data_IF_952887804405
#
_entry.id   IF_952887804405
#
_cell.length_a   1.000
_cell.length_b   1.000
_cell.length_c   1.000
_cell.angle_alpha   90.00
_cell.angle_beta   90.00
_cell.angle_gamma   90.00
#
_symmetry.space_group_name_H-M   'P 1'
#
loop_
_entity.id
_entity.type
_entity.pdbx_description
1 polymer ?
#
# COMPACT_ATOMS: atom_id res chain seq x y z
N UNK A 1 -16.61 11.97 -3.10
CA UNK A 1 -15.64 11.60 -2.30
C UNK A 1 -14.21 11.03 -3.17
N UNK A 2 -12.96 11.85 -3.14
CA UNK A 2 -11.76 11.45 -3.81
C UNK A 2 -11.57 10.59 -3.02
N UNK A 3 -10.91 9.19 -2.70
CA UNK A 3 -10.42 8.45 -2.66
C UNK A 3 -9.13 8.64 -2.56
N UNK A 4 -8.15 8.79 -1.48
CA UNK A 4 -6.99 8.89 -1.30
C UNK A 4 -5.98 7.69 -1.46
N UNK A 5 -4.99 7.81 -2.53
CA UNK A 5 -3.86 6.52 -2.93
C UNK A 5 -3.17 6.56 -2.01
N UNK A 6 -2.43 5.93 -1.82
CA UNK A 6 -1.45 5.35 -1.25
C UNK A 6 -0.06 5.72 -1.86
N UNK A 7 1.32 6.05 -1.04
CA UNK A 7 2.01 6.33 -1.82
C UNK A 7 2.46 5.35 -2.61
N UNK A 8 2.95 5.16 -4.04
CA UNK A 8 3.79 4.22 -5.13
C UNK A 8 2.59 3.20 -5.56
N UNK A 9 1.13 4.00 -5.06
CA UNK A 9 -0.02 3.32 -5.31
C UNK A 9 -0.28 3.24 -7.14
N UNK A 10 -1.04 2.48 -7.40
CA UNK A 10 -1.53 3.04 -9.13
C UNK A 10 -2.96 2.33 -9.14
N UNK A 11 -3.97 3.63 -9.67
CA UNK A 11 -5.34 3.70 -9.75
C UNK A 11 -5.80 3.64 -11.40
N UNK A 12 -6.44 2.19 -11.27
CA UNK A 12 -7.24 2.36 -12.78
C UNK A 12 -8.78 2.24 -12.65
N UNK A 13 -9.55 2.81 -13.87
CA UNK A 13 -10.71 2.86 -14.02
C UNK A 13 -11.74 3.92 -13.49
N UNK A 14 -12.75 4.40 -14.12
CA UNK A 14 -13.56 5.56 -13.86
C UNK A 14 -13.94 5.50 -12.13
N UNK A 15 -13.85 4.65 -11.22
CA UNK A 15 -14.19 4.87 -10.00
C UNK A 15 -12.85 4.63 -9.25
N UNK A 16 -11.69 4.22 -9.81
CA UNK A 16 -10.41 4.49 -8.53
C UNK A 16 -10.37 4.00 -7.62
N UNK A 17 -9.95 2.17 -8.68
CA UNK A 17 -9.89 2.03 -7.86
C UNK A 17 -8.15 1.32 -7.57
N UNK A 18 -7.31 1.18 -6.42
CA UNK A 18 -6.03 0.69 -6.05
C UNK A 18 -5.89 -0.20 -7.18
N UNK A 19 -4.61 -0.64 -7.70
CA UNK A 19 -5.29 -1.77 -8.90
C UNK A 19 -3.45 -2.45 -8.47
N UNK A 20 -2.38 -1.66 -7.46
CA UNK A 20 -1.15 -1.97 -7.25
C UNK A 20 -0.56 -0.77 -6.92
N UNK A 21 1.00 -1.50 -7.11
CA UNK A 21 2.01 -0.25 -6.99
C UNK A 21 2.80 0.05 -8.55
N UNK A 22 2.79 1.25 -8.27
CA UNK A 22 3.83 1.13 -9.39
C UNK A 22 5.05 1.01 -9.63
N UNK A 23 5.27 -0.28 -10.02
CA UNK A 23 6.90 -0.77 -9.94
C UNK A 23 7.63 -0.26 -11.52
N UNK A 24 7.38 0.45 -12.20
CA UNK A 24 8.01 0.97 -12.86
C UNK A 24 8.59 2.36 -13.00
N UNK A 25 7.46 2.90 -12.22
CA UNK A 25 7.76 4.51 -11.37
C UNK A 25 9.32 4.34 -10.42
N UNK A 26 8.72 2.80 -9.26
CA UNK A 26 9.95 2.49 -8.69
C UNK A 26 11.40 2.45 -9.05
N UNK A 27 11.58 1.36 -10.40
CA UNK A 27 12.55 1.47 -10.88
C UNK A 27 13.56 2.36 -11.48
N UNK A 28 12.61 3.46 -12.10
CA UNK A 28 12.84 4.56 -12.30
C UNK A 28 13.37 5.42 -11.65
N UNK A 29 13.13 5.59 -10.57
CA UNK A 29 13.76 6.20 -8.88
C UNK A 29 14.71 5.75 -8.22
N UNK A 30 15.27 4.72 -9.37
CA UNK A 30 16.15 3.57 -8.62
C UNK A 30 16.26 3.00 -6.94
N UNK A 31 14.84 2.46 -6.90
CA UNK A 31 14.72 1.37 -5.90
C UNK A 31 15.05 0.14 -6.16
N UNK A 32 16.03 -0.36 -5.35
CA UNK A 32 16.65 -1.44 -5.59
C UNK A 32 15.40 -2.67 -5.59
N UNK A 33 16.10 -3.66 -6.34
CA UNK A 33 14.93 -4.75 -6.17
C UNK A 33 14.85 -5.54 -4.66
N UNK A 34 15.21 -5.11 -3.77
CA UNK A 34 15.51 -5.97 -2.65
C UNK A 34 13.79 -4.74 -1.82
N UNK A 35 13.97 -3.71 -2.30
CA UNK A 35 13.23 -2.61 -1.72
C UNK A 35 11.90 -3.10 -2.19
N UNK A 36 12.10 -3.04 -3.97
CA UNK A 36 10.44 -3.54 -4.24
C UNK A 36 9.70 -4.71 -3.94
N UNK A 37 10.70 -5.51 -3.90
CA UNK A 37 10.05 -6.73 -3.13
C UNK A 37 9.58 -7.07 -1.56
N UNK A 38 9.88 -5.70 -0.91
CA UNK A 38 9.40 -5.67 0.06
C UNK A 38 8.02 -4.68 -0.13
N UNK A 39 8.04 -3.93 -0.48
CA UNK A 39 7.41 -2.96 -1.04
C UNK A 39 5.90 -3.79 -1.75
N UNK A 40 6.12 -4.67 -2.35
CA UNK A 40 5.15 -5.75 -2.97
C UNK A 40 4.54 -6.39 -2.08
N UNK A 41 5.19 -7.06 -0.69
CA UNK A 41 5.01 -7.96 0.41
C UNK A 41 4.26 -7.14 1.26
N UNK A 42 4.00 -6.16 1.47
CA UNK A 42 3.93 -4.92 2.21
C UNK A 42 2.68 -4.74 2.02
N UNK A 43 2.45 -4.53 0.74
CA UNK A 43 1.18 -4.49 0.26
C UNK A 43 0.23 -5.57 0.07
N UNK A 44 0.36 -7.00 -0.38
CA UNK A 44 -0.57 -7.73 -0.22
C UNK A 44 -0.68 -7.85 1.63
N UNK A 45 0.12 -7.42 2.47
CA UNK A 45 -0.37 -7.51 3.80
C UNK A 45 -1.19 -7.02 4.49
N UNK A 46 -0.43 -5.48 3.79
CA UNK A 46 -1.61 -4.48 3.69
C UNK A 46 -3.09 -4.60 3.53
N UNK A 47 -3.43 -5.66 2.34
CA UNK A 47 -5.01 -5.37 1.37
C UNK A 47 -4.88 -7.15 1.71
N UNK A 48 -4.34 -7.94 2.82
CA UNK A 48 -4.82 -9.25 3.22
C UNK A 48 -6.73 -9.30 3.28
N UNK A 49 -7.31 -10.46 3.20
CA UNK A 49 -8.45 -10.48 4.14
C UNK A 49 -8.37 -11.10 5.57
N UNK A 50 -7.11 -11.27 5.78
CA UNK A 50 -6.93 -11.79 7.53
C UNK A 50 -7.10 -10.41 7.68
N UNK A 51 -7.43 -10.65 8.91
CA UNK A 51 -7.59 -9.24 10.28
C UNK A 51 -7.83 -8.00 10.14
N UNK A 52 -7.87 -6.81 10.71
CA UNK A 52 -8.02 -5.80 10.50
C UNK A 52 -7.30 -4.77 10.31
N UNK A 53 -7.63 -3.58 9.43
CA UNK A 53 -6.23 -2.97 8.57
C UNK A 53 -5.43 -2.49 9.62
N UNK A 54 -5.79 -2.36 10.66
CA UNK A 54 -4.93 -1.58 12.25
C UNK A 54 -4.30 -2.93 12.53
N UNK A 55 -5.04 -4.27 12.54
CA UNK A 55 -3.70 -5.38 13.02
C UNK A 55 -2.35 -5.31 11.75
N UNK A 56 -3.06 -5.61 10.72
CA UNK A 56 -2.18 -5.64 9.09
C UNK A 56 -1.52 -4.51 9.12
N UNK A 57 -1.53 -3.25 9.46
CA UNK A 57 -0.35 -1.93 9.72
C UNK A 57 0.56 -2.15 10.69
N UNK A 58 0.35 -2.97 11.92
CA UNK A 58 1.05 -3.33 13.18
C UNK A 58 2.18 -4.21 12.69
N UNK A 59 1.43 -5.30 11.67
CA UNK A 59 2.51 -6.60 11.60
C UNK A 59 3.19 -6.39 10.32
N UNK A 60 2.66 -4.99 9.36
CA UNK A 60 3.97 -4.55 8.35
C UNK A 60 4.80 -3.37 8.80
N UNK A 61 4.23 -2.54 9.58
CA UNK A 61 5.37 -1.80 10.27
C UNK A 61 6.30 -2.60 10.90
N UNK A 62 6.00 -3.87 11.95
CA UNK A 62 7.17 -3.84 12.59
C UNK A 62 8.11 -5.20 11.90
N UNK A 63 7.55 -5.98 10.34
CA UNK A 63 8.27 -6.94 9.69
C UNK A 63 9.27 -6.07 8.92
N UNK A 64 8.80 -4.52 8.40
CA UNK A 64 9.49 -4.13 7.70
C UNK A 64 10.44 -2.63 8.31
N UNK A 65 10.86 -2.50 9.89
CA UNK A 65 10.66 -1.53 10.60
C UNK A 65 11.73 -0.42 9.26
N UNK A 66 13.05 -1.27 9.06
CA UNK A 66 14.26 -0.87 8.05
C UNK A 66 13.81 -0.27 6.44
N UNK A 67 12.52 -0.72 6.17
CA UNK A 67 12.61 -0.20 4.93
C UNK A 67 11.87 0.96 4.84
N UNK A 68 12.22 1.75 4.85
CA UNK A 68 11.49 3.38 4.12
C UNK A 68 10.34 3.72 3.47
N UNK A 69 10.58 2.47 2.45
CA UNK A 69 9.29 3.07 1.62
C UNK A 69 8.21 2.19 2.01
N UNK A 70 8.51 1.11 2.72
CA UNK A 70 7.28 0.47 4.02
C UNK A 70 6.62 1.15 4.57
N UNK A 71 7.74 2.14 5.64
CA UNK A 71 6.99 3.31 6.73
C UNK A 71 6.74 4.28 6.23
N UNK A 72 6.76 4.38 5.00
CA UNK A 72 6.17 5.73 4.56
C UNK A 72 4.01 5.22 4.03
N UNK A 73 4.43 4.47 3.14
CA UNK A 73 3.15 3.44 3.07
C UNK A 73 2.30 3.41 4.61
N UNK A 74 2.98 3.04 5.71
CA UNK A 74 2.21 2.75 7.17
C UNK A 74 2.00 4.36 7.91
N UNK A 75 2.80 5.32 7.71
CA UNK A 75 2.71 6.70 8.39
C UNK A 75 1.34 7.30 7.42
N UNK A 76 1.83 6.82 6.15
CA UNK A 76 0.35 7.66 5.25
C UNK A 76 -1.19 7.09 5.96
N UNK A 77 -0.78 5.82 5.70
CA UNK A 77 -2.38 5.17 6.06
C UNK A 77 -2.82 5.30 7.44
N UNK A 78 -1.84 5.63 8.76
CA UNK A 78 -2.17 5.99 9.96
C UNK A 78 -2.69 7.42 10.26
N UNK A 79 -2.06 8.23 9.13
CA UNK A 79 -2.43 9.61 9.47
C UNK A 79 -3.40 10.25 8.92
N UNK A 80 -4.40 8.93 8.35
CA UNK A 80 -5.37 9.52 7.53
C UNK A 80 -6.55 8.88 8.49
N UNK A 81 -7.13 9.42 9.48
CA UNK A 81 -8.14 9.44 10.49
C UNK A 81 -9.33 9.33 9.58
N UNK A 82 -9.75 10.42 8.86
CA UNK A 82 -11.17 10.64 8.36
C UNK A 82 -11.40 10.50 7.34
N UNK A 83 -10.41 10.20 6.63
CA UNK A 83 -10.16 9.80 4.90
C UNK A 83 -10.78 8.33 4.60
N UNK A 84 -11.97 8.47 3.25
CA UNK A 84 -11.80 7.01 2.46
C UNK A 84 -10.48 6.44 1.90
N UNK A 85 -9.43 5.71 2.32
CA UNK A 85 -8.50 4.85 1.81
C UNK A 85 -9.11 4.33 0.14
N UNK A 86 -8.27 4.78 -0.89
CA UNK A 86 -8.08 3.91 -1.90
C UNK A 86 -8.09 2.36 -1.49
N UNK A 87 -8.86 1.82 -1.43
CA UNK A 87 -8.43 -0.06 -1.42
C UNK A 87 -8.91 -0.75 -2.60
N UNK A 88 -8.00 -1.85 -2.59
CA UNK A 88 -7.85 -2.60 -3.67
C UNK A 88 -9.34 -3.12 -3.78
N UNK A 89 -10.27 -3.19 -5.39
CA UNK A 89 -11.47 -3.87 -5.64
C UNK A 89 -11.28 -5.12 -5.04
N UNK A 90 -12.27 -5.43 -3.93
CA UNK A 90 -11.98 -6.70 -3.20
C UNK A 90 -12.38 -7.96 -4.75
N UNK A 91 -11.46 -8.73 -5.07
CA UNK A 91 -11.83 -9.90 -6.09
C UNK A 91 -13.11 -10.17 -5.16
N UNK A 92 -14.21 -10.12 -5.68
CA UNK A 92 -15.77 -10.66 -5.75
C UNK A 92 -15.59 -12.03 -6.08
N UNK A 93 -15.43 -13.17 -5.34
CA UNK A 93 -16.00 -14.19 -5.78
C UNK A 93 -14.69 -15.16 -6.79
#
# INVERSE_FOLDING_TARGET
VENDVIPFGIVLGNRAALAGLNIVGLKRHGFEREQIHALRKAYRLLFSTEGTLMERLSDVEAMFDGDAGVQRIVTFIKAQSDRSLCVPRANGG
#
